data_IF_639268362645
#
_entry.id   IF_639268362645
#
_cell.length_a   1.000
_cell.length_b   1.000
_cell.length_c   1.000
_cell.angle_alpha   90.00
_cell.angle_beta   90.00
_cell.angle_gamma   90.00
#
_symmetry.space_group_name_H-M   'P 1'
#
loop_
_entity.id
_entity.type
_entity.pdbx_description
1 polymer ?
#
# COMPACT_ATOMS: atom_id res chain seq x y z
N UNK A 1 -1.18 -25.01 5.66
CA UNK A 1 0.06 -24.60 5.66
C UNK A 1 -0.23 -23.04 5.21
N UNK A 2 0.45 -21.96 5.23
CA UNK A 2 -0.13 -20.34 4.99
C UNK A 2 0.44 -20.01 3.88
N UNK A 3 0.16 -19.74 2.58
CA UNK A 3 0.89 -19.35 1.44
C UNK A 3 1.24 -17.98 1.84
N UNK A 4 2.37 -17.89 1.17
CA UNK A 4 3.38 -16.52 1.21
C UNK A 4 2.63 -16.25 0.02
N UNK A 5 2.58 -14.27 -0.55
CA UNK A 5 1.99 -13.91 -1.44
C UNK A 5 2.94 -12.96 -1.66
N UNK A 6 3.33 -12.10 -2.90
CA UNK A 6 3.92 -11.06 -3.29
C UNK A 6 3.19 -9.71 -3.37
N UNK A 7 3.64 -8.69 -2.52
CA UNK A 7 2.78 -7.52 -3.42
C UNK A 7 3.94 -6.47 -3.32
N UNK A 8 3.48 -5.70 -4.06
CA UNK A 8 4.14 -4.09 -4.21
C UNK A 8 3.58 -2.95 -3.81
N UNK A 9 3.60 -2.29 -3.01
CA UNK A 9 3.18 -1.19 -3.19
C UNK A 9 4.17 0.68 -3.61
N UNK A 10 3.25 1.27 -3.94
CA UNK A 10 3.86 2.35 -4.38
C UNK A 10 3.21 3.73 -3.93
N UNK A 11 3.77 4.54 -3.39
CA UNK A 11 2.97 6.14 -2.65
C UNK A 11 3.66 6.99 -3.97
N UNK A 12 2.70 8.01 -3.95
CA UNK A 12 2.83 9.23 -4.77
C UNK A 12 2.29 10.25 -4.10
N UNK A 13 2.53 11.32 -4.49
CA UNK A 13 2.18 12.60 -3.72
C UNK A 13 3.16 12.77 -3.15
N UNK A 14 4.27 12.82 -3.06
CA UNK A 14 4.92 12.72 -1.60
C UNK A 14 5.06 11.92 -0.68
N UNK A 15 3.93 10.73 -0.77
CA UNK A 15 3.89 10.32 0.48
C UNK A 15 5.08 9.76 0.98
N UNK A 16 6.15 9.12 0.44
CA UNK A 16 7.52 8.60 0.68
C UNK A 16 8.09 9.23 1.75
N UNK A 17 8.09 10.48 1.83
CA UNK A 17 8.38 11.20 2.86
C UNK A 17 7.82 11.46 4.06
N UNK A 18 6.64 10.56 4.58
CA UNK A 18 5.85 10.43 5.42
C UNK A 18 5.58 9.00 6.26
N UNK A 19 6.34 8.25 5.12
CA UNK A 19 6.79 6.99 5.67
C UNK A 19 8.34 7.06 6.57
N UNK A 20 8.16 6.06 7.40
CA UNK A 20 9.31 5.06 7.85
C UNK A 20 9.82 4.21 7.86
N UNK A 21 10.01 4.00 6.37
CA UNK A 21 10.41 3.15 6.23
C UNK A 21 11.95 3.55 5.45
N UNK A 22 12.93 2.92 5.40
CA UNK A 22 14.02 3.04 4.98
C UNK A 22 14.37 2.57 3.76
N UNK A 23 14.95 2.75 2.54
CA UNK A 23 15.68 1.95 1.30
C UNK A 23 14.19 2.25 0.57
N UNK A 24 13.07 2.78 0.23
CA UNK A 24 12.29 3.26 -0.47
C UNK A 24 12.78 3.74 -1.64
N UNK A 25 12.43 3.16 -2.90
CA UNK A 25 12.72 3.21 -4.06
C UNK A 25 11.37 3.68 -4.72
N UNK A 26 11.25 4.98 -5.28
CA UNK A 26 10.14 5.53 -5.70
C UNK A 26 9.97 4.95 -6.73
N UNK A 27 10.67 4.44 -7.81
CA UNK A 27 10.66 3.53 -9.16
C UNK A 27 10.03 2.59 -9.11
N UNK A 28 10.66 1.27 -8.30
CA UNK A 28 10.22 0.08 -8.13
C UNK A 28 8.62 -0.03 -6.29
N UNK A 29 8.68 0.90 -5.87
CA UNK A 29 8.07 1.14 -4.81
C UNK A 29 8.71 0.18 -3.30
N UNK A 30 7.95 -0.66 -2.89
CA UNK A 30 8.17 -1.70 -1.95
C UNK A 30 7.39 -3.13 -2.16
N UNK A 31 8.59 -4.16 -2.08
CA UNK A 31 8.02 -5.17 -2.21
C UNK A 31 7.84 -6.00 -0.78
N UNK A 32 6.74 -6.31 -0.76
CA UNK A 32 6.57 -7.26 0.68
C UNK A 32 6.32 -8.78 0.39
N UNK A 33 6.34 -9.65 0.71
CA UNK A 33 6.07 -10.62 1.55
C UNK A 33 5.38 -11.13 2.05
N UNK A 34 4.07 -11.76 2.22
CA UNK A 34 2.61 -11.75 3.33
C UNK A 34 2.05 -13.06 3.45
N UNK A 35 1.29 -12.94 4.13
CA UNK A 35 0.56 -14.29 4.29
C UNK A 35 -0.34 -13.83 2.98
N UNK A 36 -1.23 -15.14 2.53
CA UNK A 36 -2.30 -14.99 1.64
C UNK A 36 -3.31 -14.58 2.73
N UNK A 37 -4.53 -13.65 2.01
CA UNK A 37 -5.63 -12.93 2.80
C UNK A 37 -5.03 -11.78 3.72
N UNK A 38 -3.55 -11.70 3.86
CA UNK A 38 -3.48 -10.25 4.54
C UNK A 38 -4.67 -9.36 3.90
N UNK A 39 -5.14 -8.21 4.58
CA UNK A 39 -5.89 -6.79 4.21
C UNK A 39 -5.14 -5.50 4.20
N UNK A 40 -5.26 -4.72 3.34
CA UNK A 40 -4.93 -3.98 3.03
C UNK A 40 -4.39 -3.12 4.38
N UNK A 41 -5.23 -3.00 4.70
CA UNK A 41 -4.91 -2.10 6.01
C UNK A 41 -3.63 -2.72 6.91
N UNK A 42 -3.56 -3.95 6.89
CA UNK A 42 -2.19 -4.13 7.87
C UNK A 42 -1.19 -4.23 6.62
N UNK A 43 -0.96 -3.86 5.68
CA UNK A 43 0.06 -3.59 4.93
C UNK A 43 0.54 -2.16 5.24
N UNK A 44 -0.69 -1.14 5.21
CA UNK A 44 -0.74 0.41 5.44
C UNK A 44 0.05 0.26 6.94
N UNK A 45 -0.65 -0.06 7.68
CA UNK A 45 -0.10 -0.02 9.47
C UNK A 45 1.54 -0.70 8.80
N UNK A 46 2.15 -1.95 8.27
CA UNK A 46 3.58 -1.90 8.07
C UNK A 46 4.40 -1.41 7.90
N UNK A 47 3.63 -0.74 6.77
CA UNK A 47 5.08 0.65 6.20
C UNK A 47 4.74 1.92 6.99
N UNK A 48 4.28 1.68 7.98
CA UNK A 48 4.43 3.51 8.79
C UNK A 48 3.34 4.23 8.39
N UNK A 49 2.48 4.12 7.46
CA UNK A 49 1.71 5.45 7.20
C UNK A 49 0.76 5.76 8.19
N UNK A 50 0.83 7.08 8.42
CA UNK A 50 0.31 7.58 9.26
C UNK A 50 -0.99 7.59 9.24
N UNK A 51 -1.81 8.70 8.52
CA UNK A 51 -3.08 8.94 7.79
C UNK A 51 -3.70 8.18 7.06
N UNK A 52 -2.99 6.74 7.36
CA UNK A 52 -4.49 5.30 6.62
C UNK A 52 -5.52 5.81 5.81
N UNK A 53 -6.82 6.53 6.92
CA UNK A 53 -7.63 6.68 6.64
C UNK A 53 -7.73 7.80 5.91
N UNK A 54 -6.69 8.80 5.37
CA UNK A 54 -7.17 10.03 4.72
C UNK A 54 -6.61 9.60 3.40
N UNK A 55 -6.17 8.71 3.27
CA UNK A 55 -5.51 8.37 2.03
C UNK A 55 -6.20 7.28 1.10
N UNK A 56 -6.00 7.53 -0.70
CA UNK A 56 -6.60 6.43 -1.39
C UNK A 56 -6.28 5.59 -1.76
N UNK A 57 -6.57 4.11 -1.77
CA UNK A 57 -6.05 3.15 -2.71
C UNK A 57 -6.49 2.48 -3.72
N UNK A 58 -5.25 2.19 -4.61
CA UNK A 58 -5.98 1.50 -5.76
C UNK A 58 -5.08 0.21 -6.54
N UNK A 59 -5.80 -0.83 -6.41
CA UNK A 59 -4.99 -1.91 -7.04
C UNK A 59 -6.21 -2.27 -8.39
N UNK A 60 -4.95 -2.25 -9.77
CA UNK A 60 -5.18 -2.39 -10.98
C UNK A 60 -6.27 -1.52 -11.58
N UNK A 61 -5.85 -0.04 -11.53
CA UNK A 61 -7.42 0.88 -11.57
C UNK A 61 -8.16 0.92 -10.91
N UNK A 62 -8.68 0.19 -9.89
CA UNK A 62 -9.67 0.34 -9.40
C UNK A 62 -9.46 0.55 -7.82
N UNK A 63 -10.21 1.56 -7.33
CA UNK A 63 -10.31 1.83 -6.23
C UNK A 63 -10.69 1.15 -5.14
N UNK A 64 -9.47 0.75 -3.95
CA UNK A 64 -10.14 -0.62 -2.82
C UNK A 64 -10.25 0.31 -1.30
N UNK A 65 -11.04 -0.70 -0.51
CA UNK A 65 -10.74 0.25 0.91
C UNK A 65 -9.47 -1.18 1.63
N UNK A 66 -9.43 0.10 3.07
CA UNK A 66 -8.42 -0.58 3.79
C UNK A 66 -8.60 -2.28 4.04
N UNK A 67 -9.92 -2.83 4.01
CA UNK A 67 -10.66 -4.16 3.78
C UNK A 67 -10.36 -5.22 3.06
N UNK A 68 -9.64 -4.36 1.90
CA UNK A 68 -9.80 -5.17 0.82
C UNK A 68 -8.65 -6.51 0.87
N UNK A 69 -8.69 -7.71 0.82
CA UNK A 69 -7.82 -9.01 0.82
C UNK A 69 -7.10 -9.02 -0.44
N UNK A 70 -5.61 -8.88 0.09
CA UNK A 70 -4.51 -8.99 -1.16
C UNK A 70 -4.31 -10.25 -1.73
N UNK A 71 -4.12 -10.02 -3.23
CA UNK A 71 -3.76 -10.96 -3.81
C UNK A 71 -2.28 -10.95 -4.34
N UNK A 72 -1.92 -12.28 -4.65
CA UNK A 72 0.05 -12.57 -5.44
C UNK A 72 0.17 -11.58 -6.35
N UNK A 73 1.28 -11.00 -6.65
CA UNK A 73 0.58 -10.11 -7.58
C UNK A 73 0.19 -9.04 -7.60
N UNK A 74 -0.44 -8.61 -6.52
CA UNK A 74 -1.06 -7.12 -6.19
C UNK A 74 0.02 -6.14 -6.08
N UNK A 75 -0.84 -4.88 -6.90
CA UNK A 75 0.09 -3.47 -7.02
C UNK A 75 -0.78 -2.56 -6.30
N UNK A 76 -0.38 -2.08 -5.28
CA UNK A 76 -0.70 -1.39 -4.41
C UNK A 76 -0.82 0.46 -5.03
N UNK A 77 -1.71 0.92 -5.35
CA UNK A 77 -0.81 2.71 -5.30
C UNK A 77 -2.01 3.33 -4.10
N UNK A 78 -1.16 4.35 -3.67
CA UNK A 78 -1.31 5.08 -2.55
C UNK A 78 -1.24 6.40 -2.64
N UNK A 79 -2.58 7.25 -2.31
CA UNK A 79 -2.41 8.44 -2.76
C UNK A 79 -2.99 9.29 -1.47
N UNK A 80 -2.58 10.72 -1.93
CA UNK A 80 -3.57 11.54 -0.94
C UNK A 80 -4.30 12.24 -1.75
N UNK A 81 -5.46 12.59 -1.56
CA UNK A 81 -6.95 12.93 -2.12
C UNK A 81 -6.52 14.54 -2.15
N UNK A 82 -6.81 15.04 -3.36
CA UNK A 82 -6.68 16.52 -3.49
C UNK A 82 -7.12 17.33 -2.74
N UNK A 83 -6.39 18.06 -1.33
CA UNK A 83 -7.12 18.98 -0.74
C UNK A 83 -7.74 19.77 -1.28
N UNK A 84 -9.04 20.79 -1.02
CA UNK A 84 -9.67 21.24 -1.55
C UNK A 84 -11.00 21.09 -2.38
N UNK A 85 -10.63 20.04 -2.47
CA UNK A 85 -11.89 19.36 -3.32
C UNK A 85 -12.49 19.72 -4.96
#
# INVERSE_FOLDING_TARGET
MKNIITVKVRLFAGLDKDMNVDGYDRHEGITLNIPQGTRLKKVVKMIGLSDRYALVYFIHGERVGLRKRLEDGDEIACLRPAAGG
#
